data_IF_235787562035
#
_entry.id   IF_235787562035
#
_cell.length_a   1.000
_cell.length_b   1.000
_cell.length_c   1.000
_cell.angle_alpha   90.00
_cell.angle_beta   90.00
_cell.angle_gamma   90.00
#
_symmetry.space_group_name_H-M   'P 1'
#
loop_
_entity.id
_entity.type
_entity.pdbx_description
1 polymer ?
#
# COMPACT_ATOMS: atom_id res chain seq x y z
N UNK A 1 3.83 25.46 -18.46
CA UNK A 1 4.11 23.97 -19.49
C UNK A 1 4.97 23.10 -18.90
N UNK A 2 6.54 23.07 -18.91
CA UNK A 2 7.66 22.39 -18.24
C UNK A 2 7.09 22.31 -16.58
N UNK A 3 6.40 22.47 -15.90
CA UNK A 3 6.21 22.53 -14.62
C UNK A 3 5.30 21.51 -14.51
N UNK A 4 4.09 21.78 -15.75
CA UNK A 4 2.67 21.38 -15.41
C UNK A 4 2.99 19.72 -16.20
N UNK A 5 4.18 19.61 -17.03
CA UNK A 5 4.69 18.03 -16.88
C UNK A 5 5.24 17.48 -16.47
N UNK A 6 6.15 18.08 -15.22
CA UNK A 6 6.56 17.02 -14.25
C UNK A 6 5.63 16.93 -13.51
N UNK A 7 4.65 17.80 -13.01
CA UNK A 7 3.73 17.85 -11.87
C UNK A 7 2.51 16.30 -12.45
N UNK A 8 2.28 16.63 -13.76
CA UNK A 8 1.25 15.07 -14.56
C UNK A 8 2.27 13.99 -14.26
N UNK A 9 3.38 14.13 -14.46
CA UNK A 9 4.22 12.75 -14.87
C UNK A 9 4.11 12.08 -13.83
N UNK A 10 4.77 13.21 -12.22
CA UNK A 10 4.83 12.65 -10.96
C UNK A 10 3.22 12.03 -10.43
N UNK A 11 2.24 12.41 -10.99
CA UNK A 11 0.80 12.21 -10.32
C UNK A 11 0.50 10.46 -10.58
N UNK A 12 1.23 10.81 -12.37
CA UNK A 12 0.95 9.38 -13.26
C UNK A 12 1.43 8.31 -12.11
N UNK A 13 2.66 8.07 -11.99
CA UNK A 13 3.81 7.77 -11.10
C UNK A 13 3.37 7.16 -9.87
N UNK A 14 3.09 8.14 -8.92
CA UNK A 14 2.28 8.21 -7.82
C UNK A 14 0.94 6.81 -8.19
N UNK A 15 0.09 7.46 -8.87
CA UNK A 15 -1.07 6.29 -9.32
C UNK A 15 -0.48 5.48 -9.50
N UNK A 16 -0.13 5.08 -9.88
CA UNK A 16 0.32 3.25 -10.54
C UNK A 16 1.10 2.28 -9.35
N UNK A 17 1.90 3.61 -8.71
CA UNK A 17 2.55 2.77 -7.89
C UNK A 17 1.46 2.78 -6.40
N UNK A 18 0.39 3.55 -6.32
CA UNK A 18 -0.65 3.12 -5.42
C UNK A 18 -1.60 2.25 -5.77
N UNK A 19 -1.81 1.74 -6.86
CA UNK A 19 -2.61 0.91 -7.28
C UNK A 19 -1.74 -0.60 -7.21
N UNK A 20 -0.56 -0.47 -7.38
CA UNK A 20 0.11 -1.98 -7.24
C UNK A 20 0.53 -2.15 -5.83
N UNK A 21 0.59 -1.25 -4.93
CA UNK A 21 0.51 -1.73 -3.47
C UNK A 21 -0.81 -2.10 -3.24
N UNK A 22 -1.96 -1.78 -3.72
CA UNK A 22 -3.49 -1.82 -3.45
C UNK A 22 -3.82 -3.45 -3.57
N UNK A 23 -2.95 -3.94 -4.63
CA UNK A 23 -3.14 -5.03 -5.55
C UNK A 23 -2.31 -6.43 -4.39
N UNK A 24 -1.00 -5.58 -4.15
CA UNK A 24 -0.23 -6.02 -2.57
C UNK A 24 -0.95 -6.33 -1.22
N UNK A 25 -1.38 -5.53 -0.71
CA UNK A 25 -2.15 -5.23 0.40
C UNK A 25 -3.25 -6.37 0.56
N UNK A 26 -4.54 -6.52 -0.60
CA UNK A 26 -5.07 -7.66 -0.62
C UNK A 26 -5.03 -9.14 -0.51
N UNK A 27 -3.45 -9.27 -0.92
CA UNK A 27 -3.03 -10.68 -0.79
C UNK A 27 -2.79 -10.96 1.09
N UNK A 28 -2.91 -9.89 1.74
CA UNK A 28 -2.40 -10.34 3.13
C UNK A 28 -3.76 -10.27 3.60
N UNK A 29 -4.97 -9.95 2.95
CA UNK A 29 -6.32 -9.76 3.94
C UNK A 29 -6.88 -10.77 4.35
N UNK A 30 -7.31 -11.11 6.29
CA UNK A 30 -7.90 -12.24 6.17
C UNK A 30 -9.33 -12.37 5.43
N UNK A 31 -9.19 -13.60 5.03
CA UNK A 31 -10.66 -13.95 4.76
C UNK A 31 -11.77 -13.65 5.63
N UNK A 32 -13.36 -12.73 4.99
CA UNK A 32 -14.59 -12.11 5.45
C UNK A 32 -14.84 -13.63 5.95
N UNK A 33 -14.42 -14.38 6.81
CA UNK A 33 -15.41 -15.92 7.39
C UNK A 33 -15.36 -15.85 8.71
N UNK A 34 -16.17 -17.04 9.26
CA UNK A 34 -16.22 -17.34 10.74
C UNK A 34 -17.02 -16.49 11.19
N UNK A 35 -16.55 -16.65 13.01
CA UNK A 35 -17.27 -15.80 14.10
C UNK A 35 -17.01 -14.34 14.47
N UNK A 36 -16.08 -14.10 13.41
CA UNK A 36 -15.46 -12.59 13.53
C UNK A 36 -15.58 -11.91 12.47
N UNK A 37 -16.38 -12.45 11.53
CA UNK A 37 -16.36 -11.85 10.12
C UNK A 37 -17.11 -10.53 10.50
N UNK A 38 -17.94 -10.14 10.98
CA UNK A 38 -18.38 -9.00 10.95
C UNK A 38 -17.13 -7.81 11.24
N UNK A 39 -16.19 -8.29 12.59
CA UNK A 39 -14.81 -7.49 12.52
C UNK A 39 -13.54 -7.28 11.52
N UNK A 40 -13.81 -8.70 10.86
CA UNK A 40 -12.69 -8.96 9.33
C UNK A 40 -13.31 -7.93 8.34
N UNK A 41 -14.64 -8.23 8.08
CA UNK A 41 -15.09 -6.80 7.01
C UNK A 41 -14.83 -5.71 7.49
N UNK A 42 -15.17 -5.14 8.62
CA UNK A 42 -14.32 -3.77 9.17
C UNK A 42 -13.00 -3.02 9.12
N UNK A 43 -12.18 -4.56 9.39
CA UNK A 43 -10.70 -4.22 9.39
C UNK A 43 -10.43 -3.97 7.65
N UNK A 44 -10.83 -5.16 6.82
CA UNK A 44 -10.59 -5.02 5.18
C UNK A 44 -11.32 -3.79 4.59
N UNK A 45 -12.36 -3.37 5.07
CA UNK A 45 -12.41 -2.01 4.63
C UNK A 45 -12.11 -1.26 5.12
N UNK A 46 -11.45 -0.85 6.40
CA UNK A 46 -10.65 0.09 6.76
C UNK A 46 -9.46 0.48 5.76
N UNK A 47 -8.38 -0.88 5.57
CA UNK A 47 -7.50 -1.15 5.17
C UNK A 47 -7.69 -0.72 3.57
N UNK A 48 -9.01 -0.55 2.45
CA UNK A 48 -9.11 -0.88 1.31
C UNK A 48 -9.97 0.51 1.31
N UNK A 49 -10.37 1.40 1.92
CA UNK A 49 -10.64 2.26 2.15
C UNK A 49 -10.25 4.02 1.18
N UNK A 50 -8.89 3.32 0.64
CA UNK A 50 -7.84 4.04 -0.30
C UNK A 50 -6.68 4.91 0.61
N UNK A 51 -6.04 5.62 0.01
CA UNK A 51 -5.04 6.49 0.67
C UNK A 51 -3.57 6.70 -0.22
N UNK A 52 -2.96 7.68 0.09
CA UNK A 52 -1.77 7.75 -0.75
C UNK A 52 -0.55 6.81 -0.94
N UNK A 53 -0.62 5.51 0.35
CA UNK A 53 0.24 4.76 0.17
C UNK A 53 1.59 4.96 0.54
N UNK A 54 1.97 6.22 0.73
CA UNK A 54 3.32 6.34 1.12
C UNK A 54 4.24 5.94 1.67
N UNK A 55 3.90 5.05 3.16
CA UNK A 55 4.76 4.39 4.05
C UNK A 55 5.21 3.05 3.35
N UNK A 56 4.40 2.18 2.18
CA UNK A 56 4.85 1.35 1.65
C UNK A 56 5.57 1.78 0.91
N UNK A 57 5.15 2.62 -0.13
CA UNK A 57 6.15 3.30 -0.94
C UNK A 57 7.47 3.22 -0.89
N UNK A 58 7.44 4.64 0.00
CA UNK A 58 8.82 4.76 0.98
C UNK A 58 9.72 3.83 1.61
N UNK A 59 9.03 2.45 1.64
CA UNK A 59 9.92 1.93 2.49
C UNK A 59 10.10 0.93 1.30
N UNK A 60 9.84 0.47 0.12
CA UNK A 60 9.75 -0.31 -1.08
C UNK A 60 11.22 0.32 -2.01
N UNK A 61 10.94 1.99 -2.13
CA UNK A 61 12.29 2.91 -2.65
C UNK A 61 13.40 2.48 -1.87
N UNK A 62 13.19 2.91 -0.13
CA UNK A 62 14.43 2.91 0.63
C UNK A 62 15.25 1.22 0.21
N UNK A 63 14.56 0.22 0.34
CA UNK A 63 14.77 -1.13 0.06
C UNK A 63 15.64 -0.95 -1.43
N UNK A 64 14.65 -0.57 -2.27
CA UNK A 64 15.78 -0.86 -3.20
C UNK A 64 16.82 0.37 -3.86
N UNK A 65 17.22 1.07 -3.19
CA UNK A 65 17.75 2.28 -2.84
C UNK A 65 19.23 1.48 -2.34
N UNK A 66 18.96 0.29 -1.37
CA UNK A 66 20.36 -0.26 -0.61
C UNK A 66 20.49 -1.71 -1.24
N UNK A 67 19.57 -1.52 -2.49
CA UNK A 67 20.25 -3.02 -3.37
C UNK A 67 19.20 -3.79 -3.37
N UNK A 68 17.79 -3.75 -2.95
CA UNK A 68 16.94 -5.03 -2.69
C UNK A 68 16.51 -4.87 -3.89
N UNK A 69 16.36 -6.55 -4.91
CA UNK A 69 15.72 -6.83 -5.99
C UNK A 69 14.64 -7.63 -6.14
N UNK A 70 14.28 -8.05 -4.95
CA UNK A 70 13.11 -9.07 -4.62
C UNK A 70 12.10 -8.80 -3.71
N UNK A 71 11.16 -9.59 -4.03
CA UNK A 71 9.70 -9.13 -3.17
C UNK A 71 9.83 -9.92 -1.85
N UNK A 72 10.98 -10.05 -1.35
CA UNK A 72 11.33 -10.06 0.30
C UNK A 72 10.61 -8.89 1.13
N UNK A 73 10.67 -7.33 0.79
CA UNK A 73 10.06 -6.61 1.29
C UNK A 73 8.73 -6.54 1.64
N UNK A 74 8.01 -7.04 0.73
CA UNK A 74 6.92 -7.26 0.48
C UNK A 74 5.66 -7.17 2.03
N UNK A 75 6.07 -8.66 2.59
CA UNK A 75 5.28 -8.46 3.77
C UNK A 75 5.34 -7.66 4.76
N UNK A 76 6.62 -6.83 4.36
CA UNK A 76 6.60 -5.18 5.42
C UNK A 76 6.18 -4.17 5.02
N UNK A 77 6.17 -3.79 3.46
CA UNK A 77 5.04 -3.01 3.23
C UNK A 77 3.36 -3.14 3.29
N UNK A 78 3.36 -4.59 3.60
CA UNK A 78 1.44 -5.01 4.52
C UNK A 78 1.84 -4.78 5.52
N UNK A 79 2.38 -4.77 6.26
CA UNK A 79 2.70 -4.49 7.50
C UNK A 79 2.60 -3.30 8.09
N UNK A 80 3.52 -2.74 7.49
CA UNK A 80 3.75 -0.99 7.94
C UNK A 80 2.39 -0.45 7.59
N UNK A 81 1.53 -0.85 6.72
CA UNK A 81 0.24 -0.24 5.68
C UNK A 81 -1.09 -0.64 7.32
N UNK A 82 -1.02 -1.61 7.31
CA UNK A 82 -1.85 -1.94 8.08
C UNK A 82 -1.86 -1.38 10.05
N UNK A 83 -0.76 -1.28 10.10
CA UNK A 83 -0.25 -0.37 11.58
C UNK A 83 -0.75 0.98 11.32
N UNK A 84 -0.54 1.37 9.98
CA UNK A 84 -0.63 2.47 9.63
C UNK A 84 -2.02 2.87 9.82
N UNK A 85 -3.06 2.27 9.04
CA UNK A 85 -4.73 2.07 9.11
C UNK A 85 -5.10 1.71 10.71
N UNK A 86 -4.27 1.16 11.46
CA UNK A 86 -4.89 1.23 12.62
C UNK A 86 -4.92 2.38 13.80
N UNK A 87 -3.99 2.96 13.31
CA UNK A 87 -4.09 4.25 14.36
C UNK A 87 -4.90 5.58 13.36
N UNK A 88 -5.47 5.90 11.91
CA UNK A 88 -6.44 6.26 11.59
C UNK A 88 -7.73 6.38 12.75
#
# INVERSE_FOLDING_TARGET
>A
MALDMEETLFRQELQKRTAAIEELLKEYLPAEEGYQKTVIEAMNYSLMAGGKRLRPMLMQETYKMFGGKDDTIEPFMAAIEMIHTYSL
#
